data_IF_088064658783
#
_entry.id   IF_088064658783
#
_cell.length_a   1.000
_cell.length_b   1.000
_cell.length_c   1.000
_cell.angle_alpha   90.00
_cell.angle_beta   90.00
_cell.angle_gamma   90.00
#
_symmetry.space_group_name_H-M   'P 1'
#
loop_
_entity.id
_entity.type
_entity.pdbx_description
1 polymer ?
#
# COMPACT_ATOMS: atom_id res chain seq x y z
N UNK A 1 20.40 13.68 33.41
CA UNK A 1 19.21 13.78 32.20
C UNK A 1 19.37 13.23 30.78
N UNK A 2 21.06 13.01 30.34
CA UNK A 2 21.40 12.02 28.82
C UNK A 2 21.61 10.68 29.18
N UNK A 3 21.66 9.97 30.61
CA UNK A 3 21.42 8.70 30.89
C UNK A 3 20.29 7.94 31.00
N UNK A 4 18.96 9.01 31.46
CA UNK A 4 17.84 8.74 31.41
C UNK A 4 16.95 8.32 30.14
N UNK A 5 17.60 9.05 29.36
CA UNK A 5 16.94 9.47 28.01
C UNK A 5 17.65 8.37 26.79
N UNK A 6 18.79 7.59 27.59
CA UNK A 6 19.57 6.63 26.69
C UNK A 6 18.76 5.00 27.40
N UNK A 7 18.42 4.90 28.83
CA UNK A 7 17.70 3.92 29.58
C UNK A 7 16.51 3.73 28.52
N UNK A 8 15.41 5.05 28.75
CA UNK A 8 14.15 4.74 27.67
C UNK A 8 14.26 4.59 26.60
N UNK A 9 15.11 5.08 25.81
CA UNK A 9 15.50 4.43 24.51
C UNK A 9 15.64 3.04 24.24
N UNK A 10 16.47 2.45 24.93
CA UNK A 10 17.08 1.06 25.50
C UNK A 10 15.95 -0.01 25.52
N UNK A 11 14.98 0.38 26.48
CA UNK A 11 13.56 -0.35 27.02
C UNK A 11 12.73 -0.12 26.09
N UNK A 12 12.63 0.88 25.13
CA UNK A 12 11.86 1.09 24.76
C UNK A 12 12.22 0.10 22.79
N UNK A 13 13.42 0.28 22.95
CA UNK A 13 13.96 -0.86 21.49
C UNK A 13 13.70 -2.30 21.95
N UNK A 14 13.93 -2.85 23.48
CA UNK A 14 13.51 -3.98 24.00
C UNK A 14 11.90 -4.60 23.96
N UNK A 15 11.30 -3.24 23.81
CA UNK A 15 9.76 -3.83 24.20
C UNK A 15 9.15 -4.31 22.57
N UNK A 16 9.87 -3.50 21.60
CA UNK A 16 9.97 -3.56 20.52
C UNK A 16 9.82 -4.93 19.33
N UNK A 17 11.19 -5.47 20.10
CA UNK A 17 11.63 -6.48 19.95
C UNK A 17 11.47 -8.20 20.53
N UNK A 18 10.43 -8.18 22.36
CA UNK A 18 9.69 -8.71 22.78
C UNK A 18 8.35 -9.23 22.39
N UNK A 19 7.66 -8.08 21.83
CA UNK A 19 6.38 -8.04 20.87
C UNK A 19 6.59 -8.91 19.49
N UNK A 20 7.72 -9.29 19.17
CA UNK A 20 7.70 -10.34 17.97
C UNK A 20 6.57 -11.27 17.14
N UNK A 21 5.72 -10.41 16.27
CA UNK A 21 5.51 -11.47 16.03
C UNK A 21 5.81 -12.79 14.79
N UNK A 22 5.95 -14.08 15.44
CA UNK A 22 6.38 -15.29 14.95
C UNK A 22 6.08 -14.83 13.67
N UNK A 23 6.58 -15.72 13.31
CA UNK A 23 6.50 -15.95 11.05
C UNK A 23 4.65 -16.76 11.29
N UNK A 24 3.76 -16.06 11.10
CA UNK A 24 1.98 -16.52 11.18
C UNK A 24 2.80 -17.82 9.81
N UNK A 25 2.77 -18.83 10.44
CA UNK A 25 2.91 -19.91 9.78
C UNK A 25 0.99 -20.15 8.96
N UNK A 26 1.42 -19.40 7.34
CA UNK A 26 0.16 -19.90 6.58
C UNK A 26 -0.50 -20.75 6.44
N UNK A 27 -1.62 -21.27 7.29
CA UNK A 27 -2.10 -22.84 6.55
C UNK A 27 -2.20 -22.77 5.45
N UNK A 28 -1.41 -23.55 4.33
CA UNK A 28 -1.50 -23.91 2.95
C UNK A 28 -3.39 -24.42 2.53
N UNK A 29 -4.02 -23.39 1.45
CA UNK A 29 -5.31 -23.68 1.45
C UNK A 29 -5.21 -25.18 0.70
N UNK A 30 -6.40 -25.65 0.42
CA UNK A 30 -6.07 -27.07 -0.13
C UNK A 30 -5.44 -26.95 -1.42
N UNK A 31 -5.31 -27.75 -1.73
CA UNK A 31 -4.42 -28.09 -3.17
C UNK A 31 -5.09 -27.97 -4.71
N UNK A 32 -6.61 -28.22 -4.57
CA UNK A 32 -7.44 -28.14 -5.59
C UNK A 32 -7.87 -26.32 -5.93
N UNK A 33 -8.24 -25.72 -4.38
CA UNK A 33 -8.80 -24.22 -4.54
C UNK A 33 -7.16 -23.56 -4.91
N UNK A 34 -5.75 -23.69 -4.83
CA UNK A 34 -4.86 -23.35 -5.46
C UNK A 34 -4.77 -23.41 -6.72
N UNK A 35 -4.81 -24.77 -7.46
CA UNK A 35 -4.84 -24.63 -8.52
C UNK A 35 -5.76 -23.90 -9.45
N UNK A 36 -6.92 -23.80 -8.91
CA UNK A 36 -8.12 -23.00 -9.29
C UNK A 36 -7.71 -21.50 -9.64
N UNK A 37 -7.41 -20.80 -8.11
CA UNK A 37 -7.12 -19.74 -8.27
C UNK A 37 -5.54 -19.18 -9.03
N UNK A 38 -4.96 -20.03 -9.31
CA UNK A 38 -3.28 -19.89 -9.95
C UNK A 38 -3.95 -20.19 -11.41
N UNK A 39 -4.78 -21.28 -12.41
CA UNK A 39 -5.67 -20.92 -13.55
C UNK A 39 -6.63 -19.97 -13.91
N UNK A 40 -7.27 -18.50 -12.78
CA UNK A 40 -8.80 -18.02 -13.22
C UNK A 40 -8.60 -16.59 -13.16
N UNK A 41 -7.35 -16.26 -13.05
CA UNK A 41 -6.43 -15.03 -12.41
C UNK A 41 -5.79 -14.03 -13.37
N UNK A 42 -6.21 -13.99 -15.01
CA UNK A 42 -5.26 -13.65 -15.87
C UNK A 42 -6.44 -12.52 -16.75
N UNK A 43 -5.83 -11.94 -17.06
CA UNK A 43 -6.77 -11.06 -17.98
C UNK A 43 -7.58 -11.42 -19.34
N UNK A 44 -7.93 -13.05 -18.99
CA UNK A 44 -8.89 -13.65 -20.03
C UNK A 44 -9.85 -13.77 -19.34
N UNK A 45 -10.29 -13.19 -18.22
CA UNK A 45 -11.90 -13.32 -17.67
C UNK A 45 -12.17 -11.42 -17.76
N UNK A 46 -11.53 -10.62 -18.36
CA UNK A 46 -11.95 -10.01 -18.53
C UNK A 46 -13.47 -9.40 -18.82
N UNK A 47 -15.04 -8.93 -18.40
CA UNK A 47 -16.17 -8.82 -18.39
C UNK A 47 -16.43 -7.64 -18.43
N UNK A 48 -15.75 -6.80 -18.96
CA UNK A 48 -16.39 -5.22 -19.46
C UNK A 48 -16.85 -5.01 -19.98
N UNK A 49 -18.25 -4.45 -20.38
CA UNK A 49 -18.97 -4.01 -21.45
C UNK A 49 -18.14 -2.73 -22.63
N UNK A 50 -18.30 -2.82 -23.60
CA UNK A 50 -17.72 -1.77 -24.50
C UNK A 50 -18.43 -0.34 -24.28
N UNK A 51 -19.52 -0.24 -23.45
CA UNK A 51 -20.00 0.67 -22.58
C UNK A 51 -19.82 1.40 -21.03
N UNK A 52 -19.14 -0.19 -20.51
CA UNK A 52 -19.03 0.38 -18.72
C UNK A 52 -17.23 0.94 -19.35
N UNK A 53 -16.23 -0.13 -20.43
CA UNK A 53 -15.16 0.73 -20.98
C UNK A 53 -15.02 1.91 -21.40
N UNK A 54 -16.12 2.85 -21.94
CA UNK A 54 -15.88 4.02 -22.36
C UNK A 54 -16.69 4.90 -21.10
N UNK A 55 -17.56 4.69 -20.25
CA UNK A 55 -17.76 5.27 -19.07
C UNK A 55 -16.61 5.66 -18.37
N UNK A 56 -15.48 4.54 -18.23
CA UNK A 56 -14.23 4.41 -17.41
C UNK A 56 -13.44 5.21 -18.06
N UNK A 57 -12.91 5.32 -19.46
CA UNK A 57 -12.05 6.07 -20.36
C UNK A 57 -12.59 7.83 -20.19
N UNK A 58 -13.91 8.01 -19.71
CA UNK A 58 -14.33 9.26 -19.79
C UNK A 58 -14.06 10.12 -18.42
N UNK A 59 -13.60 9.31 -17.30
CA UNK A 59 -13.66 9.37 -15.71
C UNK A 59 -12.32 10.11 -16.06
N UNK A 60 -12.23 11.55 -15.15
CA UNK A 60 -11.19 12.14 -14.89
C UNK A 60 -10.58 11.86 -13.35
N UNK A 61 -9.11 11.25 -13.56
CA UNK A 61 -8.50 10.83 -12.06
C UNK A 61 -8.40 11.60 -11.20
N UNK A 62 -8.43 13.17 -11.16
CA UNK A 62 -7.93 14.10 -10.04
C UNK A 62 -9.51 14.30 -9.90
N UNK A 63 -10.54 13.85 -10.18
CA UNK A 63 -11.76 14.34 -9.83
C UNK A 63 -12.94 12.77 -9.71
N UNK A 64 -12.56 12.03 -9.35
CA UNK A 64 -12.99 10.23 -8.56
C UNK A 64 -14.30 10.51 -7.46
N UNK A 65 -15.41 10.97 -8.14
CA UNK A 65 -16.64 10.89 -6.75
C UNK A 65 -16.79 9.14 -6.45
N UNK A 66 -17.75 9.30 -5.33
CA UNK A 66 -18.52 8.17 -4.60
C UNK A 66 -19.37 7.98 -5.72
N UNK A 67 -20.30 8.86 -6.45
CA UNK A 67 -21.22 8.37 -7.28
C UNK A 67 -20.34 7.89 -8.62
N UNK A 68 -19.14 8.11 -9.32
CA UNK A 68 -18.72 7.31 -9.95
C UNK A 68 -17.87 5.97 -9.78
N UNK A 69 -17.63 5.71 -8.36
CA UNK A 69 -17.24 4.48 -7.44
C UNK A 69 -18.43 3.92 -7.68
N UNK A 70 -19.65 4.25 -7.40
CA UNK A 70 -20.63 3.13 -7.40
C UNK A 70 -21.28 2.88 -8.66
N UNK A 71 -21.48 3.34 -9.23
CA UNK A 71 -22.04 3.41 -10.53
C UNK A 71 -20.88 3.00 -11.91
N UNK A 72 -19.87 3.59 -11.89
CA UNK A 72 -18.74 3.15 -13.61
C UNK A 72 -17.44 2.24 -12.68
N UNK A 73 -17.39 2.10 -11.58
CA UNK A 73 -16.21 1.53 -11.03
C UNK A 73 -16.37 0.32 -10.36
N UNK A 74 -17.43 0.12 -10.17
CA UNK A 74 -18.16 -1.13 -9.57
C UNK A 74 -18.32 -2.17 -10.42
N UNK A 75 -17.55 -3.87 -9.86
CA UNK A 75 -17.96 -4.64 -10.65
C UNK A 75 -16.85 -4.75 -11.95
N UNK A 76 -15.79 -3.48 -11.61
CA UNK A 76 -14.69 -3.56 -12.40
C UNK A 76 -13.61 -3.69 -11.98
N UNK A 77 -12.47 -4.93 -12.16
CA UNK A 77 -11.16 -5.10 -11.61
C UNK A 77 -10.41 -3.96 -11.01
N UNK A 78 -9.45 -4.55 -10.30
CA UNK A 78 -8.93 -3.24 -9.25
C UNK A 78 -8.04 -3.69 -9.18
N UNK A 79 -6.53 -2.51 -9.01
CA UNK A 79 -5.19 -3.04 -9.00
C UNK A 79 -5.06 -3.59 -7.55
N UNK A 80 -3.99 -4.14 -7.24
CA UNK A 80 -4.30 -5.35 -5.89
C UNK A 80 -3.49 -4.08 -5.06
N UNK A 81 -3.85 -3.71 -4.06
CA UNK A 81 -3.24 -3.16 -2.44
C UNK A 81 -2.90 -4.47 -1.71
N UNK A 82 -1.24 -4.07 -1.47
CA UNK A 82 -0.88 -4.92 -1.16
C UNK A 82 -0.60 -4.27 0.69
N UNK A 83 -0.98 -4.69 1.91
CA UNK A 83 -0.63 -4.32 3.19
C UNK A 83 0.30 -5.01 3.47
N UNK A 84 1.08 -3.61 4.16
CA UNK A 84 2.38 -4.51 5.32
C UNK A 84 2.01 -3.81 6.73
N UNK A 85 1.91 -4.31 7.34
CA UNK A 85 1.65 -4.25 8.95
C UNK A 85 3.46 -3.87 9.71
N UNK A 86 2.95 -3.30 10.59
CA UNK A 86 4.67 -2.87 11.98
C UNK A 86 4.76 -4.11 12.39
N UNK A 87 5.81 -4.00 13.44
CA UNK A 87 6.33 -4.99 14.12
C UNK A 87 5.38 -5.23 15.82
N UNK A 88 3.95 -4.71 15.94
CA UNK A 88 3.32 -4.79 16.80
C UNK A 88 2.15 -5.32 16.63
N UNK A 89 2.12 -6.84 16.79
CA UNK A 89 0.59 -7.58 16.56
C UNK A 89 -0.78 -7.04 16.39
N UNK A 90 -0.97 -6.47 17.26
CA UNK A 90 -2.54 -5.69 17.77
C UNK A 90 -2.59 -4.34 15.64
N UNK A 91 -2.12 -4.37 15.65
CA UNK A 91 -1.56 -3.19 14.45
C UNK A 91 -2.31 -4.13 13.33
N UNK A 92 -2.09 -5.25 12.83
CA UNK A 92 -2.63 -6.11 11.85
C UNK A 92 -4.35 -5.94 12.13
N UNK A 93 -4.54 -6.48 13.43
CA UNK A 93 -6.09 -6.13 13.15
C UNK A 93 -6.99 -4.63 12.96
N UNK A 94 -5.85 -3.58 12.96
CA UNK A 94 -6.36 -2.20 12.33
C UNK A 94 -5.93 -2.07 10.86
N UNK A 95 -4.99 -2.75 10.25
CA UNK A 95 -4.61 -3.10 8.98
C UNK A 95 -5.98 -3.64 8.14
N UNK A 96 -6.33 -4.58 8.99
CA UNK A 96 -8.17 -5.58 8.71
C UNK A 96 -8.77 -4.52 8.59
N UNK A 97 -8.82 -3.84 9.57
CA UNK A 97 -10.14 -2.33 9.59
C UNK A 97 -9.95 -1.51 8.38
N UNK A 98 -8.97 -1.17 8.26
CA UNK A 98 -8.23 -0.44 7.37
C UNK A 98 -8.67 -0.86 5.51
N UNK A 99 -8.30 -2.24 5.49
CA UNK A 99 -8.75 -2.82 4.41
C UNK A 99 -10.36 -3.23 4.19
N UNK A 100 -11.37 -3.42 5.43
CA UNK A 100 -12.48 -3.40 5.68
C UNK A 100 -13.48 -1.62 5.27
N UNK A 101 -12.53 -0.78 5.52
CA UNK A 101 -12.67 0.42 5.48
C UNK A 101 -12.80 1.07 3.80
N UNK A 102 -11.60 0.72 3.06
CA UNK A 102 -11.55 0.38 2.04
C UNK A 102 -12.43 0.02 1.14
N UNK A 103 -13.13 -1.58 1.49
CA UNK A 103 -14.16 -2.29 0.98
C UNK A 103 -15.65 -1.78 0.96
N UNK A 104 -15.65 -0.75 2.21
CA UNK A 104 -16.89 -0.45 2.57
C UNK A 104 -17.27 1.37 1.90
N UNK A 105 -16.51 1.07 1.42
CA UNK A 105 -16.44 2.48 0.34
C UNK A 105 -16.50 2.07 -1.26
N UNK A 106 -16.31 0.91 -1.21
CA UNK A 106 -16.50 0.42 -2.72
C UNK A 106 -15.58 -0.17 -3.36
N UNK A 107 -14.50 -0.46 -3.08
CA UNK A 107 -13.19 -1.22 -3.02
C UNK A 107 -13.54 -2.64 -3.64
N UNK A 108 -12.96 -3.13 -4.37
CA UNK A 108 -13.31 -4.74 -4.28
C UNK A 108 -11.96 -5.80 -3.25
N UNK A 109 -13.35 -6.31 -2.70
CA UNK A 109 -12.32 -6.78 -1.66
C UNK A 109 -11.63 -8.11 -1.94
N UNK A 110 -11.37 -8.78 -2.93
CA UNK A 110 -10.51 -10.03 -3.98
C UNK A 110 -9.31 -9.18 -3.95
N UNK A 111 -9.13 -7.85 -4.15
CA UNK A 111 -8.26 -6.56 -4.09
C UNK A 111 -7.55 -6.26 -3.38
N UNK A 112 -7.40 -7.07 -2.44
CA UNK A 112 -7.43 -6.92 -0.81
C UNK A 112 -6.79 -8.15 -0.42
N UNK A 113 -7.19 -9.23 -0.57
CA UNK A 113 -7.17 -10.39 -0.21
C UNK A 113 -5.76 -10.83 -0.67
N UNK A 114 -4.73 -11.89 0.26
CA UNK A 114 -4.13 -13.05 -0.22
C UNK A 114 -4.79 -13.99 -0.58
N UNK A 115 -4.54 -13.99 -1.91
CA UNK A 115 -5.33 -15.54 -2.67
C UNK A 115 -4.83 -16.84 -2.02
N UNK A 116 -4.08 -17.30 -1.16
CA UNK A 116 -3.29 -18.39 -0.62
C UNK A 116 -4.17 -18.89 0.72
N UNK A 117 -4.38 -17.21 1.77
CA UNK A 117 -4.83 -17.84 3.22
C UNK A 117 -5.63 -16.72 3.52
N UNK A 118 -6.64 -16.31 2.97
CA UNK A 118 -6.91 -14.92 3.51
C UNK A 118 -6.61 -14.27 4.17
N UNK A 119 -5.42 -13.74 5.02
CA UNK A 119 -4.77 -12.55 5.70
C UNK A 119 -4.93 -11.33 4.68
N UNK A 120 -5.13 -10.31 5.11
CA UNK A 120 -5.36 -9.09 4.40
C UNK A 120 -3.79 -8.40 4.75
N UNK A 121 -3.18 -8.69 5.30
CA UNK A 121 -1.52 -7.77 5.49
C UNK A 121 -0.85 -8.62 5.75
N UNK A 122 0.98 -8.51 4.60
CA UNK A 122 1.87 -9.05 4.92
C UNK A 122 2.40 -8.79 6.28
N UNK A 123 3.88 -9.39 6.67
CA UNK A 123 4.63 -8.66 8.35
C UNK A 123 5.69 -8.21 7.72
N UNK A 124 6.14 -6.88 8.54
CA UNK A 124 7.45 -6.65 8.36
C UNK A 124 8.61 -6.88 8.39
N UNK A 125 8.61 -8.55 8.73
CA UNK A 125 9.38 -9.31 9.18
C UNK A 125 10.13 -9.88 8.23
N UNK A 126 8.70 -10.37 7.07
CA UNK A 126 9.49 -10.52 5.86
C UNK A 126 10.00 -10.00 4.52
N UNK A 127 10.84 -10.41 4.08
CA UNK A 127 11.77 -9.97 3.05
C UNK A 127 10.86 -9.51 1.97
N UNK A 128 11.90 -7.83 1.86
CA UNK A 128 11.34 -7.26 0.37
C UNK A 128 11.49 -7.26 -0.33
N UNK A 129 12.32 -8.44 -1.17
CA UNK A 129 12.42 -9.09 -2.01
C UNK A 129 11.08 -9.78 -2.43
N UNK A 130 10.90 -10.37 -1.46
CA UNK A 130 9.04 -11.41 -1.66
C UNK A 130 8.02 -10.21 -1.90
N UNK A 131 8.45 -8.94 -1.46
CA UNK A 131 7.11 -8.24 -1.52
C UNK A 131 7.38 -7.44 -3.35
N UNK A 132 8.67 -7.16 -3.53
CA UNK A 132 9.07 -6.99 -4.41
C UNK A 132 8.51 -8.33 -6.17
N UNK A 133 8.87 -9.49 -5.57
CA UNK A 133 8.35 -10.40 -5.95
C UNK A 133 7.04 -11.23 -6.46
N UNK A 134 6.01 -10.25 -5.33
CA UNK A 134 4.58 -10.41 -4.89
C UNK A 134 3.48 -9.12 -6.19
N UNK A 135 4.48 -7.95 -6.09
CA UNK A 135 4.38 -7.04 -7.21
C UNK A 135 4.57 -7.69 -8.84
N UNK A 136 5.40 -8.13 -9.18
CA UNK A 136 5.39 -8.81 -10.03
C UNK A 136 4.33 -9.51 -10.64
N UNK A 137 4.29 -10.44 -9.82
CA UNK A 137 3.03 -11.73 -9.86
C UNK A 137 1.59 -10.85 -10.18
N UNK A 138 1.04 -10.04 -9.30
CA UNK A 138 0.48 -9.22 -9.76
C UNK A 138 -0.30 -8.82 -11.00
N UNK A 139 0.98 -7.78 -11.17
CA UNK A 139 1.10 -6.89 -12.78
C UNK A 139 0.90 -8.12 -13.49
N UNK A 140 1.36 -9.36 -13.36
CA UNK A 140 1.74 -9.91 -14.89
C UNK A 140 0.17 -10.45 -14.78
N UNK A 141 -0.84 -10.74 -14.00
CA UNK A 141 -1.71 -11.42 -13.85
C UNK A 141 -3.26 -10.51 -13.97
N UNK A 142 -2.98 -9.31 -13.63
CA UNK A 142 -4.14 -7.96 -13.57
C UNK A 142 -4.05 -7.14 -14.55
N UNK A 143 -2.71 -7.03 -15.37
CA UNK A 143 -2.22 -6.23 -16.33
C UNK A 143 -2.11 -4.57 -15.35
N UNK A 144 -2.38 -4.73 -13.98
CA UNK A 144 -2.87 -3.27 -13.48
C UNK A 144 -1.82 -3.51 -12.26
N UNK A 145 -1.01 -2.14 -12.43
CA UNK A 145 0.00 -1.83 -11.17
C UNK A 145 -0.21 -1.87 -9.74
N UNK A 146 0.19 -3.09 -9.00
CA UNK A 146 -0.57 -2.75 -7.61
C UNK A 146 -0.06 -1.54 -6.74
N UNK A 147 -0.50 -1.52 -5.73
CA UNK A 147 -0.79 -0.50 -4.59
C UNK A 147 0.00 -0.97 -3.49
N UNK A 148 0.47 -0.31 -2.47
CA UNK A 148 1.16 -0.96 -1.39
C UNK A 148 0.42 0.32 -0.19
N UNK A 149 0.54 -0.19 1.01
CA UNK A 149 0.40 0.43 2.29
C UNK A 149 0.91 0.06 3.23
N UNK A 150 2.28 0.49 4.04
CA UNK A 150 2.70 0.34 4.49
C UNK A 150 2.65 1.11 5.78
N UNK A 151 2.19 0.50 7.48
CA UNK A 151 2.90 0.77 8.23
C UNK A 151 3.55 0.87 9.29
N UNK A 152 4.12 1.65 10.05
CA UNK A 152 5.59 1.44 10.77
C UNK A 152 6.53 1.13 10.03
N UNK A 153 7.30 -0.26 10.61
CA UNK A 153 8.19 -0.98 9.98
C UNK A 153 8.41 -1.00 8.48
N UNK A 154 6.94 -1.56 8.34
CA UNK A 154 5.69 -1.98 7.18
C UNK A 154 6.10 -0.92 6.06
N UNK A 155 6.20 0.57 6.27
CA UNK A 155 6.38 1.82 5.70
C UNK A 155 7.59 1.55 4.84
N UNK A 156 9.26 1.11 5.68
CA UNK A 156 10.36 1.02 5.54
C UNK A 156 10.23 -0.38 4.99
N UNK A 157 9.74 -1.63 4.98
CA UNK A 157 9.61 -2.65 3.25
C UNK A 157 9.29 -2.20 2.24
N UNK A 158 8.29 -1.56 2.30
CA UNK A 158 7.55 -0.82 1.01
C UNK A 158 8.55 -0.40 0.20
N UNK A 159 9.22 0.84 0.91
CA UNK A 159 10.38 1.55 0.31
C UNK A 159 11.62 0.70 0.18
N UNK A 160 11.78 -0.34 0.68
CA UNK A 160 12.71 -1.50 0.49
C UNK A 160 12.63 -2.60 -1.14
N UNK A 161 11.36 -2.32 -0.87
CA UNK A 161 10.71 -2.91 -2.08
C UNK A 161 10.65 -2.46 -3.51
N UNK A 162 10.32 -0.89 -3.11
CA UNK A 162 11.16 0.21 -4.32
C UNK A 162 12.31 0.16 -4.92
N UNK A 163 13.31 -0.04 -3.77
CA UNK A 163 14.78 0.22 -4.35
C UNK A 163 15.39 -1.01 -4.75
N UNK A 164 15.05 -2.22 -4.65
CA UNK A 164 15.04 -3.45 -5.44
C UNK A 164 14.30 -3.62 -6.84
N UNK A 165 12.83 -3.27 -6.75
CA UNK A 165 12.77 -2.64 -7.87
C UNK A 165 13.07 -1.95 -8.99
N UNK A 166 13.73 -0.65 -8.85
CA UNK A 166 14.66 0.00 -9.29
C UNK A 166 16.26 -0.64 -9.82
N UNK A 167 16.54 -1.74 -9.11
CA UNK A 167 18.31 -2.08 -9.67
C UNK A 167 18.76 -1.93 -8.48
N UNK A 168 18.59 -1.50 -7.64
CA UNK A 168 19.51 -0.14 -6.58
C UNK A 168 20.22 -1.29 -5.98
N UNK A 169 20.17 -2.00 -5.15
CA UNK A 169 19.97 -3.10 -4.66
C UNK A 169 19.85 -5.11 -5.10
N UNK A 170 19.68 -5.05 -5.71
CA UNK A 170 19.62 -6.03 -6.94
C UNK A 170 19.21 -6.53 -8.17
N UNK A 171 20.40 -7.15 -9.08
CA UNK A 171 19.85 -7.00 -10.47
C UNK A 171 18.88 -8.39 -10.56
N UNK A 172 18.46 -9.21 -10.09
CA UNK A 172 17.80 -10.34 -10.36
C UNK A 172 16.63 -10.34 -9.28
N UNK A 173 15.65 -10.17 -9.37
CA UNK A 173 14.36 -10.73 -8.48
C UNK A 173 13.35 -11.98 -9.06
N UNK A 174 12.85 -12.69 -8.52
CA UNK A 174 12.39 -13.63 -8.64
C UNK A 174 10.72 -13.01 -8.43
N UNK A 175 10.01 -13.98 -9.08
CA UNK A 175 8.91 -13.84 -9.70
C UNK A 175 8.12 -14.50 -7.76
N UNK A 176 7.32 -13.61 -6.88
CA UNK A 176 7.11 -14.76 -5.80
C UNK A 176 5.86 -14.97 -5.84
N UNK A 177 5.03 -16.00 -5.94
CA UNK A 177 3.72 -16.77 -5.45
C UNK A 177 2.65 -15.92 -4.16
N UNK A 178 1.82 -15.51 -4.17
CA UNK A 178 1.17 -15.16 -2.88
C UNK A 178 0.31 -15.99 -2.40
N UNK A 179 0.17 -17.30 -3.61
CA UNK A 179 -0.91 -18.38 -3.35
C UNK A 179 0.05 -19.25 -2.93
N UNK A 180 1.07 -20.12 -3.33
CA UNK A 180 2.00 -20.82 -2.47
C UNK A 180 3.12 -20.13 -1.93
N UNK A 181 3.37 -19.23 -1.23
CA UNK A 181 3.97 -18.49 -0.45
C UNK A 181 5.44 -18.55 -0.42
N UNK A 182 6.23 -19.09 -1.70
CA UNK A 182 7.42 -19.03 -2.01
C UNK A 182 7.85 -18.09 -3.45
N UNK A 183 8.85 -18.40 -3.70
CA UNK A 183 9.25 -17.89 -5.28
C UNK A 183 8.99 -19.06 -5.96
N UNK A 184 9.14 -18.28 -7.16
CA UNK A 184 8.87 -19.44 -8.92
C UNK A 184 10.24 -18.86 -9.09
N UNK A 185 10.47 -19.81 -9.88
CA UNK A 185 11.98 -20.44 -10.93
C UNK A 185 11.99 -19.54 -11.76
N UNK A 186 11.73 -17.71 -11.73
CA UNK A 186 12.07 -17.06 -12.74
C UNK A 186 12.18 -15.54 -12.69
N UNK A 187 12.79 -15.30 -12.97
CA UNK A 187 12.97 -13.19 -12.61
C UNK A 187 12.78 -12.78 -13.81
N UNK A 188 11.81 -13.09 -14.56
CA UNK A 188 10.81 -12.34 -15.80
C UNK A 188 9.46 -12.31 -15.85
N UNK A 189 8.23 -11.90 -15.94
CA UNK A 189 7.10 -11.72 -16.25
C UNK A 189 6.90 -11.72 -17.91
N UNK A 190 5.65 -12.00 -18.05
CA UNK A 190 4.99 -11.73 -19.54
C UNK A 190 4.47 -10.67 -19.29
N UNK A 191 4.72 -9.37 -19.70
CA UNK A 191 3.96 -8.14 -19.46
C UNK A 191 2.43 -8.18 -19.80
N UNK A 192 1.75 -8.36 -19.30
CA UNK A 192 0.39 -8.53 -19.91
C UNK A 192 -0.66 -7.02 -20.82
N UNK A 193 0.13 -6.19 -21.75
CA UNK A 193 -0.21 -4.93 -22.28
C UNK A 193 0.57 -5.37 -23.25
N UNK A 194 2.09 -5.94 -23.27
CA UNK A 194 2.45 -6.11 -24.36
C UNK A 194 2.86 -7.73 -24.91
N UNK A 195 3.02 -8.55 -23.89
CA UNK A 195 3.11 -9.88 -24.54
C UNK A 195 4.28 -9.94 -24.26
N UNK A 196 5.51 -9.03 -24.34
CA UNK A 196 6.57 -9.35 -24.33
C UNK A 196 7.51 -9.26 -22.66
N UNK A 197 8.39 -10.22 -23.08
CA UNK A 197 9.41 -10.42 -21.53
C UNK A 197 9.44 -9.28 -21.19
N UNK A 198 9.89 -9.25 -19.57
CA UNK A 198 9.65 -8.05 -18.49
C UNK A 198 10.50 -8.84 -17.53
N UNK A 199 11.54 -8.22 -17.14
CA UNK A 199 12.80 -8.39 -15.56
C UNK A 199 11.26 -7.87 -14.23
N UNK A 200 11.69 -8.80 -13.73
CA UNK A 200 11.16 -8.23 -12.62
C UNK A 200 11.89 -6.65 -11.99
N UNK A 201 13.09 -6.60 -12.26
CA UNK A 201 13.29 -5.45 -12.06
C UNK A 201 13.32 -4.51 -13.20
N UNK A 202 12.79 -3.28 -12.53
CA UNK A 202 12.65 -2.42 -13.89
C UNK A 202 10.71 -1.91 -13.36
N UNK A 203 9.98 -3.15 -12.97
CA UNK A 203 8.81 -2.81 -12.46
C UNK A 203 8.19 -1.45 -11.96
N UNK A 204 7.46 -0.92 -11.79
CA UNK A 204 6.89 0.11 -11.08
C UNK A 204 5.35 -0.42 -10.32
N UNK A 205 5.60 -0.21 -9.10
CA UNK A 205 4.00 0.19 -8.39
C UNK A 205 2.95 1.37 -8.34
N UNK A 206 2.39 1.51 -8.48
CA UNK A 206 1.38 2.32 -9.03
C UNK A 206 1.23 3.60 -7.51
N UNK A 207 0.89 3.36 -6.79
CA UNK A 207 0.99 4.57 -5.51
C UNK A 207 1.15 3.59 -3.96
N UNK A 208 1.79 4.33 -2.94
CA UNK A 208 2.32 3.80 -2.08
C UNK A 208 1.49 4.91 -1.00
N UNK A 209 1.00 4.38 0.31
CA UNK A 209 0.95 4.69 1.81
C UNK A 209 1.82 4.76 2.62
N UNK A 210 2.92 5.47 2.55
CA UNK A 210 3.72 5.36 3.67
C UNK A 210 3.36 5.65 5.57
N UNK A 211 2.75 5.16 6.44
CA UNK A 211 2.45 5.74 7.41
C UNK A 211 2.92 5.08 8.58
N UNK A 212 3.69 6.71 9.18
CA UNK A 212 4.52 6.04 10.49
C UNK A 212 5.91 5.40 10.05
N UNK A 213 6.44 5.94 8.96
CA UNK A 213 7.61 5.06 8.79
C UNK A 213 9.00 6.22 8.92
N UNK A 214 8.94 6.72 10.14
CA UNK A 214 10.21 7.05 10.60
C UNK A 214 10.34 7.23 12.40
N UNK A 215 11.22 8.11 12.95
CA UNK A 215 11.80 8.05 14.46
C UNK A 215 12.38 7.36 14.20
N UNK A 216 11.97 6.63 15.89
CA UNK A 216 13.32 5.34 16.27
C UNK A 216 13.15 3.95 15.43
N UNK A 217 11.86 3.77 14.90
CA UNK A 217 12.06 2.53 13.88
C UNK A 217 13.03 1.97 12.72
N UNK A 218 13.28 4.04 12.44
CA UNK A 218 14.22 3.55 11.46
C UNK A 218 15.98 3.17 11.74
N UNK A 219 16.10 3.05 12.62
CA UNK A 219 17.48 3.09 13.33
C UNK A 219 17.34 1.50 14.53
N UNK A 220 16.47 1.13 13.91
CA UNK A 220 16.09 -0.74 14.41
C UNK A 220 17.39 -1.23 13.66
N UNK A 221 17.92 -2.36 14.23
CA UNK A 221 18.80 -3.81 13.78
C UNK A 221 18.30 -3.97 12.13
N UNK A 222 17.24 -4.61 12.05
CA UNK A 222 16.34 -4.42 11.00
C UNK A 222 16.71 -3.94 9.66
N UNK A 223 17.19 -2.42 9.76
CA UNK A 223 17.02 -1.35 8.90
C UNK A 223 18.31 -0.96 8.43
N UNK A 224 19.69 -1.22 9.27
CA UNK A 224 20.88 -1.14 8.89
C UNK A 224 21.37 -0.82 7.53
N UNK A 225 20.63 -2.61 7.16
CA UNK A 225 21.44 -2.21 5.81
C UNK A 225 20.97 -1.25 5.00
N UNK A 226 20.11 -0.25 4.69
CA UNK A 226 19.24 0.76 4.28
C UNK A 226 19.13 1.63 5.16
N UNK A 227 19.37 1.76 5.90
CA UNK A 227 18.96 3.18 6.89
C UNK A 227 19.24 4.23 6.10
N UNK A 228 19.93 4.90 5.68
CA UNK A 228 20.53 5.75 4.96
C UNK A 228 20.00 5.98 3.50
N UNK A 229 18.92 4.96 2.77
CA UNK A 229 18.34 5.17 1.59
C UNK A 229 17.08 5.42 1.89
N UNK A 230 16.27 4.64 3.17
CA UNK A 230 14.63 4.22 3.83
C UNK A 230 14.02 6.05 3.20
N UNK A 231 14.46 6.84 3.28
CA UNK A 231 13.41 7.85 2.65
C UNK A 231 13.81 8.20 1.04
N UNK A 232 14.66 7.77 0.54
CA UNK A 232 14.63 7.80 -0.76
C UNK A 232 13.99 7.06 -1.62
N UNK A 233 12.73 8.14 -2.78
CA UNK A 233 11.99 7.43 -3.20
C UNK A 233 12.50 6.87 -4.74
N UNK A 234 12.89 5.73 -5.34
CA UNK A 234 13.20 5.65 -6.67
C UNK A 234 11.86 5.71 -7.48
N UNK A 235 12.28 5.55 -9.10
CA UNK A 235 11.20 6.08 -10.14
C UNK A 235 10.21 4.54 -10.01
N UNK A 236 10.53 3.46 -9.47
CA UNK A 236 9.93 2.48 -9.40
C UNK A 236 8.20 2.50 -8.84
N UNK A 237 7.44 3.51 -8.56
CA UNK A 237 6.95 4.37 -8.20
C UNK A 237 5.92 5.61 -8.62
N UNK A 238 5.26 5.58 -8.93
CA UNK A 238 4.45 6.57 -9.97
C UNK A 238 3.87 7.43 -8.49
N UNK A 239 3.67 7.63 -7.47
CA UNK A 239 3.17 8.59 -6.76
C UNK A 239 3.40 7.97 -5.11
N UNK A 240 3.85 8.62 -4.43
CA UNK A 240 4.56 8.02 -2.89
C UNK A 240 4.07 9.64 -2.11
N UNK A 241 3.07 8.32 -0.88
CA UNK A 241 2.83 9.46 0.09
C UNK A 241 3.16 9.12 1.45
N UNK A 242 4.18 9.99 1.84
CA UNK A 242 4.78 9.51 3.50
C UNK A 242 3.08 10.66 4.37
N UNK A 243 3.01 9.40 5.65
CA UNK A 243 2.15 9.95 6.39
C UNK A 243 3.09 9.77 7.72
N UNK A 244 3.02 11.34 8.74
CA UNK A 244 3.60 11.30 10.09
C UNK A 244 2.80 11.91 11.08
N UNK A 245 3.07 11.65 12.30
CA UNK A 245 2.28 12.10 13.19
C UNK A 245 3.66 13.20 14.11
N UNK A 246 3.01 14.07 14.27
CA UNK A 246 3.52 14.86 15.70
C UNK A 246 3.81 14.38 17.04
N UNK A 247 4.87 14.41 17.48
CA UNK A 247 5.23 13.70 18.70
C UNK A 247 5.04 12.34 18.78
N UNK A 248 4.89 11.85 17.37
CA UNK A 248 5.48 10.35 17.43
C UNK A 248 6.50 9.75 17.19
N UNK A 249 7.09 9.20 18.79
CA UNK A 249 9.09 9.06 18.96
C UNK A 249 8.71 7.30 17.86
N UNK A 250 7.90 6.48 17.90
CA UNK A 250 8.06 5.52 17.04
C UNK A 250 7.98 5.84 15.72
N UNK A 251 7.28 6.53 14.93
CA UNK A 251 7.03 6.27 13.82
C UNK A 251 6.82 8.14 12.65
N UNK A 252 7.35 9.10 14.17
CA UNK A 252 6.91 10.26 13.25
C UNK A 252 7.62 11.52 13.93
N UNK A 253 7.36 12.48 14.74
CA UNK A 253 7.85 13.85 14.10
C UNK A 253 8.52 13.88 15.89
N UNK A 254 9.59 13.33 16.65
CA UNK A 254 10.68 13.19 17.84
C UNK A 254 10.95 14.82 17.89
N UNK A 255 10.19 15.42 18.70
CA UNK A 255 11.06 16.71 19.09
C UNK A 255 10.88 17.93 18.01
N UNK A 256 9.82 17.85 17.36
CA UNK A 256 10.27 19.00 15.97
C UNK A 256 11.07 18.70 14.81
N UNK A 257 11.11 17.25 15.06
CA UNK A 257 12.60 16.89 13.81
C UNK A 257 11.80 16.47 12.21
N UNK A 258 10.43 16.87 12.26
CA UNK A 258 9.68 16.01 11.09
C UNK A 258 10.21 15.93 10.02
N UNK A 259 10.80 17.36 9.46
CA UNK A 259 11.90 17.33 8.55
C UNK A 259 12.88 16.08 8.08
N UNK A 260 13.17 15.54 9.26
CA UNK A 260 14.18 14.40 8.85
C UNK A 260 13.50 13.06 8.75
N UNK A 261 12.08 13.00 8.80
CA UNK A 261 11.41 11.37 8.49
C UNK A 261 10.96 12.13 6.83
N UNK A 262 11.08 13.18 6.71
CA UNK A 262 10.28 13.00 5.14
C UNK A 262 10.86 12.17 3.98
N UNK A 263 10.21 11.65 2.96
CA UNK A 263 10.44 11.17 1.69
C UNK A 263 10.37 12.17 0.68
N UNK A 264 11.86 12.00 -0.13
CA UNK A 264 11.89 12.78 -1.10
C UNK A 264 12.39 11.73 -2.55
N UNK A 265 11.77 12.13 -3.52
CA UNK A 265 12.31 11.42 -4.98
C UNK A 265 14.11 11.87 -5.26
N UNK A 266 13.97 10.41 -5.56
CA UNK A 266 15.62 10.59 -6.57
C UNK A 266 15.04 10.80 -8.01
N UNK A 267 14.28 10.91 -8.21
CA UNK A 267 13.85 11.19 -10.03
C UNK A 267 12.23 11.40 -9.98
N UNK A 268 11.69 11.02 -11.16
CA UNK A 268 10.28 11.65 -11.51
C UNK A 268 9.13 10.95 -10.62
N UNK A 269 9.49 10.47 -9.71
CA UNK A 269 8.16 9.89 -8.55
C UNK A 269 7.81 10.94 -7.87
N UNK A 270 6.56 11.39 -8.17
CA UNK A 270 5.76 12.01 -6.98
C UNK A 270 5.81 12.00 -5.81
N UNK A 271 6.51 12.85 -4.59
CA UNK A 271 6.62 12.15 -3.67
C UNK A 271 5.71 13.60 -2.61
N UNK A 272 4.50 13.34 -1.38
CA UNK A 272 4.27 14.66 -0.76
C UNK A 272 4.31 13.31 0.91
N UNK A 273 4.69 14.48 1.68
CA UNK A 273 4.70 14.36 2.72
C UNK A 273 3.95 14.78 3.63
N UNK A 274 2.89 14.32 4.06
CA UNK A 274 1.70 14.45 5.25
C UNK A 274 1.75 14.51 6.19
N UNK A 275 1.81 15.66 7.53
CA UNK A 275 1.80 15.65 8.57
C UNK A 275 0.27 15.30 9.45
N UNK A 276 -0.06 14.42 9.69
CA UNK A 276 -1.18 14.34 10.57
C UNK A 276 -1.31 15.19 11.75
N UNK A 277 -2.80 16.10 11.76
CA UNK A 277 -2.89 16.60 13.06
C UNK A 277 -3.05 15.95 14.25
N UNK A 278 -3.36 14.46 14.73
CA UNK A 278 -3.21 14.08 15.55
C UNK A 278 -1.90 13.34 15.83
N UNK A 279 -1.09 13.49 17.09
CA UNK A 279 0.34 12.87 17.15
C UNK A 279 0.13 12.39 18.64
N UNK A 280 1.37 11.38 19.00
CA UNK A 280 1.20 10.90 20.17
C UNK A 280 1.36 9.37 20.20
N UNK A 281 1.93 9.20 21.12
CA UNK A 281 2.89 7.21 21.27
C UNK A 281 1.28 6.73 20.89
N UNK A 282 0.31 7.07 21.16
CA UNK A 282 -0.46 5.77 21.20
C UNK A 282 -1.67 5.59 19.95
N UNK A 283 -1.50 7.11 19.29
CA UNK A 283 -2.04 7.49 17.75
C UNK A 283 -1.58 6.64 16.42
N UNK A 284 -0.13 6.55 17.10
CA UNK A 284 0.93 5.71 16.18
C UNK A 284 0.35 4.30 15.47
N UNK A 285 0.18 3.62 16.04
CA UNK A 285 -0.93 2.01 16.18
C UNK A 285 -2.54 2.42 15.71
N UNK A 286 -3.30 3.34 16.18
CA UNK A 286 -4.24 3.60 16.12
C UNK A 286 -5.10 4.39 14.98
N UNK A 287 -4.08 4.92 13.95
CA UNK A 287 -4.53 5.94 12.87
C UNK A 287 -5.04 4.91 11.59
N UNK A 288 -4.82 3.54 11.30
CA UNK A 288 -5.15 2.66 10.75
C UNK A 288 -6.65 1.95 10.83
N UNK A 289 -7.03 2.26 12.29
CA UNK A 289 -8.74 1.66 12.63
C UNK A 289 -9.57 2.40 11.99
N UNK A 290 -9.84 1.88 10.55
CA UNK A 290 -11.00 3.43 10.12
C UNK A 290 -12.64 2.59 9.66
N UNK A 291 -12.54 0.98 9.99
CA UNK A 291 -14.10 0.46 9.36
C UNK A 291 -15.35 1.12 10.26
N UNK A 292 -14.91 1.71 11.68
CA UNK A 292 -15.86 2.37 12.34
C UNK A 292 -16.80 3.46 11.59
N UNK A 293 -16.05 4.42 10.66
CA UNK A 293 -16.35 5.27 9.98
C UNK A 293 -17.45 4.83 9.29
N UNK A 294 -17.83 3.70 8.61
CA UNK A 294 -18.27 3.72 7.71
C UNK A 294 -19.94 3.42 8.79
N UNK A 295 -20.15 3.48 9.48
CA UNK A 295 -21.10 3.48 10.16
C UNK A 295 -21.38 5.56 10.80
N UNK A 296 -20.83 6.31 9.99
CA UNK A 296 -20.83 7.56 10.31
C UNK A 296 -21.29 8.32 9.07
N UNK A 297 -21.99 8.87 8.93
CA UNK A 297 -22.72 9.10 7.46
C UNK A 297 -22.06 10.63 7.02
N UNK A 298 -21.91 11.71 8.01
CA UNK A 298 -21.14 12.80 8.46
C UNK A 298 -19.52 12.49 7.66
N UNK A 299 -18.83 11.57 8.57
CA UNK A 299 -17.81 11.38 8.54
C UNK A 299 -17.26 10.95 6.73
N UNK A 300 -18.37 9.92 6.47
CA UNK A 300 -18.10 9.83 4.35
C UNK A 300 -18.27 10.49 3.68
N UNK A 301 -19.17 11.42 3.80
CA UNK A 301 -19.68 12.48 3.40
C UNK A 301 -18.25 13.31 3.17
N UNK A 302 -17.35 13.54 4.20
CA UNK A 302 -16.12 14.24 4.37
C UNK A 302 -15.16 13.41 4.05
N UNK A 303 -14.85 12.47 3.87
CA UNK A 303 -13.67 11.56 3.42
C UNK A 303 -14.00 11.37 1.73
N UNK A 304 -15.70 11.30 1.28
CA UNK A 304 -15.45 11.56 -0.20
C UNK A 304 -15.49 12.52 -0.93
N UNK A 305 -15.64 13.50 0.01
CA UNK A 305 -15.18 15.29 -0.26
C UNK A 305 -13.72 15.71 -0.25
N UNK A 306 -12.71 14.87 0.26
CA UNK A 306 -11.88 15.30 0.93
C UNK A 306 -10.75 15.91 -0.22
N UNK A 307 -10.29 16.85 0.05
CA UNK A 307 -8.72 17.66 -0.97
C UNK A 307 -7.64 17.41 -0.14
N UNK A 308 -6.99 16.93 -0.57
CA UNK A 308 -5.55 16.96 -0.50
C UNK A 308 -4.74 17.58 0.11
N UNK A 309 -4.37 17.56 1.38
CA UNK A 309 -3.32 18.79 2.13
C UNK A 309 -2.37 18.59 2.66
N UNK A 310 -1.09 19.04 2.61
CA UNK A 310 0.02 18.75 3.62
C UNK A 310 -0.39 18.53 4.89
N UNK A 311 -0.68 19.54 5.84
CA UNK A 311 -1.55 19.63 6.73
C UNK A 311 -3.40 19.24 7.08
N UNK A 312 -3.06 18.63 6.68
CA UNK A 312 -4.85 18.24 6.44
C UNK A 312 -5.73 18.74 8.17
N UNK A 313 -7.06 19.11 7.85
CA UNK A 313 -7.18 19.92 9.71
C UNK A 313 -8.43 18.58 9.72
N UNK A 314 -8.87 18.30 10.98
CA UNK A 314 -9.35 17.35 11.60
C UNK A 314 -10.84 17.97 11.07
N UNK A 315 -11.83 17.74 10.75
CA UNK A 315 -13.62 17.95 10.90
C UNK A 315 -14.10 18.27 11.93
N UNK A 316 -14.05 19.59 12.79
CA UNK A 316 -14.48 19.66 14.15
C UNK A 316 -15.82 19.05 14.33
N UNK A 317 -17.14 19.42 13.38
CA UNK A 317 -18.53 19.66 13.86
C UNK A 317 -18.82 18.00 13.29
N UNK A 318 -18.05 17.09 13.22
CA UNK A 318 -19.02 15.59 12.90
C UNK A 318 -18.31 15.42 14.14
N UNK A 319 -19.89 14.25 14.25
CA UNK A 319 -19.42 13.62 15.79
C UNK A 319 -18.85 12.29 15.84
N UNK A 320 -18.21 11.78 16.89
CA UNK A 320 -17.73 10.48 16.96
C UNK A 320 -16.20 10.60 17.28
N UNK A 321 -16.03 9.46 17.32
CA UNK A 321 -14.11 9.03 17.14
C UNK A 321 -13.29 9.22 16.00
N UNK A 322 -13.00 10.05 15.55
CA UNK A 322 -12.63 10.80 14.13
C UNK A 322 -11.24 10.54 13.80
N UNK A 323 -10.35 9.53 14.83
CA UNK A 323 -8.39 9.52 14.56
C UNK A 323 -8.77 8.47 13.23
N UNK A 324 -7.30 9.72 12.58
CA UNK A 324 -7.22 8.70 11.19
C UNK A 324 -7.56 8.89 10.49
N UNK A 325 -9.11 9.98 10.09
CA UNK A 325 -9.99 10.30 9.44
C UNK A 325 -9.38 11.09 7.94
N UNK A 326 -8.17 11.76 8.40
CA UNK A 326 -7.44 12.64 7.38
C UNK A 326 -6.48 11.47 6.91
N UNK A 327 -6.14 10.82 6.86
CA UNK A 327 -5.29 9.42 6.83
C UNK A 327 -6.13 8.26 5.68
N UNK A 328 -7.04 7.97 6.08
CA UNK A 328 -8.17 7.48 5.33
C UNK A 328 -8.82 7.74 3.97
N UNK A 329 -8.95 9.07 4.38
CA UNK A 329 -9.42 10.11 3.56
C UNK A 329 -8.74 10.23 2.31
N UNK A 330 -7.12 10.90 2.64
CA UNK A 330 -6.19 10.89 1.96
C UNK A 330 -6.10 9.85 1.05
N UNK A 331 -5.59 8.72 1.77
CA UNK A 331 -5.62 7.53 0.95
C UNK A 331 -6.64 7.21 -0.26
N UNK A 332 -8.08 7.50 0.29
CA UNK A 332 -8.61 7.08 -0.34
C UNK A 332 -8.79 7.60 -1.59
N UNK A 333 -8.96 8.82 -1.79
CA UNK A 333 -8.49 9.73 -2.82
C UNK A 333 -7.38 9.24 -3.70
N UNK A 334 -6.28 8.84 -3.15
CA UNK A 334 -5.23 8.53 -4.18
C UNK A 334 -5.50 6.99 -4.96
N UNK A 335 -6.26 6.12 -3.93
CA UNK A 335 -6.84 4.90 -4.23
C UNK A 335 -7.75 5.15 -5.18
N UNK A 336 -8.43 5.86 -5.32
CA UNK A 336 -9.60 6.13 -6.29
C UNK A 336 -8.84 6.44 -7.60
N UNK A 337 -8.04 7.51 -7.83
CA UNK A 337 -7.49 7.94 -8.82
C UNK A 337 -6.15 6.67 -9.32
N UNK A 338 -5.32 6.04 -8.98
CA UNK A 338 -4.90 5.60 -9.32
C UNK A 338 -5.28 4.07 -9.87
N UNK A 339 -6.97 3.51 -9.21
CA UNK A 339 -7.75 2.42 -10.09
C UNK A 339 -8.42 2.97 -11.44
N UNK A 340 -8.90 4.12 -11.15
CA UNK A 340 -8.94 4.68 -12.49
C UNK A 340 -7.74 4.87 -14.11
N UNK A 341 -6.54 5.40 -13.49
CA UNK A 341 -5.46 5.03 -13.76
C UNK A 341 -4.90 3.86 -14.76
N UNK A 342 -5.15 3.31 -13.47
CA UNK A 342 -4.91 1.65 -13.68
C UNK A 342 -5.81 1.11 -15.04
N UNK A 343 -7.50 1.29 -14.79
CA UNK A 343 -7.88 0.72 -16.00
C UNK A 343 -8.01 1.18 -16.92
N UNK A 344 -7.92 2.69 -17.05
CA UNK A 344 -7.52 3.15 -18.26
C UNK A 344 -6.46 3.07 -19.03
N UNK A 345 -5.31 2.87 -18.26
CA UNK A 345 -4.55 2.18 -19.19
C UNK A 345 -4.24 0.69 -19.58
N UNK A 346 -4.96 0.04 -18.80
CA UNK A 346 -5.09 -1.23 -19.40
C UNK A 346 -6.28 -1.18 -20.78
N UNK A 347 -7.52 -0.72 -20.66
CA UNK A 347 -8.34 -0.85 -21.45
C UNK A 347 -7.53 -0.24 -22.82
N UNK A 348 -6.95 0.73 -22.77
CA UNK A 348 -6.18 0.77 -23.55
C UNK A 348 -5.19 0.41 -24.93
N UNK A 349 -4.26 -0.15 -24.19
CA UNK A 349 -3.96 -1.34 -24.23
C UNK A 349 -4.34 -2.29 -25.41
N UNK A 350 -5.52 -2.82 -24.30
CA UNK A 350 -6.51 -3.36 -25.37
C UNK A 350 -6.70 -3.57 -26.59
N UNK A 351 -7.22 -2.08 -26.31
CA UNK A 351 -7.75 -1.13 -28.03
C UNK A 351 -6.44 -1.55 -28.72
N UNK A 352 -5.29 -0.95 -28.37
CA UNK A 352 -4.29 -0.80 -29.14
C UNK A 352 -3.56 -2.23 -29.98
N UNK A 353 -3.81 -3.52 -29.27
CA UNK A 353 -3.68 -4.96 -29.61
C UNK A 353 -4.26 -4.82 -30.64
N UNK A 354 -6.05 -4.82 -30.22
CA UNK A 354 -6.85 -4.86 -31.57
C UNK A 354 -7.11 -4.53 -32.28
N UNK A 355 -6.04 -3.32 -32.98
CA UNK A 355 -5.79 -2.93 -34.38
C UNK A 355 -4.80 -3.39 -35.07
N UNK A 356 -4.06 -3.53 -34.11
CA UNK A 356 -2.80 -4.33 -34.83
C UNK A 356 -2.65 -5.70 -34.89
N UNK A 357 -3.46 -6.53 -35.06
CA UNK A 357 -3.55 -7.98 -35.43
C UNK A 357 -4.29 -7.82 -36.73
#
# INVERSE_FOLDING_TARGET
>A
MKTAIFSTMAALAALLTLGGCGKIDLVPAETGRVAQLDSSHGLRSWSLSGAQESRILALNPEHVTDADVRHTLAGAPAPHIITIHGGIATVIKRLESFSRFLNGLGYPEQAMRHPGGGNRTISCYEDAEMIAGIVAWYYEREGMRPMIIGHSQGSFQAVKALQLLAGQTADHLSVWSPIRWRPEDRTEITDPLTGKKHPVVGLKVSYIAALGGGGVTRVLPNQWDMMFSLRSVPDSVEEFTGFYLGLDVLGGDMLGWGSTNHYHATGSARVRNVKLPTGGFLTHGHTPDLDRMLSNPPALAWINNYAPSLQPVAPKEIPGKLEGIEFGADVWKSVKRHWVIELQRLIRARHGNRHGA
#
